data_IF_905022779725
#
_entry.id   IF_905022779725
#
_cell.length_a   1.000
_cell.length_b   1.000
_cell.length_c   1.000
_cell.angle_alpha   90.00
_cell.angle_beta   90.00
_cell.angle_gamma   90.00
#
_symmetry.space_group_name_H-M   'P 1'
#
loop_
_entity.id
_entity.type
_entity.pdbx_description
1 polymer ?
#
# COMPACT_ATOMS: atom_id res chain seq x y z
N UNK A 1 6.23 -23.62 -1.92
CA UNK A 1 7.67 -22.58 -1.92
C UNK A 1 7.79 -23.00 -0.25
N UNK A 2 7.33 -22.70 0.97
CA UNK A 2 7.84 -23.43 2.25
C UNK A 2 8.55 -24.53 2.37
N UNK A 3 7.76 -25.84 1.54
CA UNK A 3 8.59 -27.40 1.33
C UNK A 3 9.38 -27.11 0.28
N UNK A 4 10.04 -26.09 -0.36
CA UNK A 4 11.15 -26.14 -1.18
C UNK A 4 11.92 -25.11 -0.42
N UNK A 5 12.04 -24.62 0.34
CA UNK A 5 12.46 -22.95 1.30
C UNK A 5 13.08 -22.00 -0.11
N UNK A 6 11.96 -22.20 -1.29
CA UNK A 6 12.53 -20.98 -2.38
C UNK A 6 11.27 -20.12 -2.24
N UNK A 7 11.43 -18.70 -2.74
CA UNK A 7 10.26 -17.84 -3.32
C UNK A 7 10.20 -16.69 -2.80
N UNK A 8 9.55 -16.08 -3.64
CA UNK A 8 9.12 -14.32 -2.90
C UNK A 8 8.23 -13.99 -3.81
N UNK A 9 7.16 -13.64 -2.73
CA UNK A 9 5.84 -13.08 -2.43
C UNK A 9 5.76 -11.68 -3.10
N UNK A 10 5.08 -10.57 -3.99
CA UNK A 10 5.05 -9.71 -3.78
C UNK A 10 3.41 -9.41 -3.73
N UNK A 11 3.18 -8.63 -2.33
CA UNK A 11 1.49 -8.00 -2.50
C UNK A 11 1.06 -6.94 -2.61
N UNK A 12 0.66 -6.74 -3.38
CA UNK A 12 0.07 -5.48 -3.58
C UNK A 12 -1.23 -4.69 -2.56
N UNK A 13 -0.80 -3.80 -1.58
CA UNK A 13 -1.84 -3.23 -1.27
C UNK A 13 -1.62 -1.73 -1.73
N UNK A 14 -2.32 -0.78 -0.55
CA UNK A 14 -1.52 0.96 -1.19
C UNK A 14 -1.46 1.66 0.00
N UNK A 15 -1.19 2.96 -0.04
CA UNK A 15 -1.18 3.79 1.00
C UNK A 15 -2.20 3.94 1.93
N UNK A 16 -3.40 3.64 1.04
CA UNK A 16 -4.48 3.28 1.68
C UNK A 16 -5.00 2.35 2.97
N UNK A 17 -3.62 1.36 3.37
CA UNK A 17 -3.25 0.14 4.27
C UNK A 17 -3.32 0.74 5.41
N UNK A 18 -2.59 1.99 5.23
CA UNK A 18 -1.70 2.90 6.52
C UNK A 18 -2.95 3.83 7.46
N UNK A 19 -3.98 3.85 6.74
CA UNK A 19 -4.94 4.86 6.97
C UNK A 19 -6.46 4.62 6.79
N UNK A 20 -7.24 5.35 8.17
CA UNK A 20 -8.73 5.24 7.58
C UNK A 20 -8.98 5.96 6.34
N UNK A 21 -10.31 5.28 5.80
CA UNK A 21 -11.03 5.94 4.39
C UNK A 21 -12.39 5.92 4.32
N UNK A 22 -12.65 6.79 5.55
CA UNK A 22 -13.98 7.68 5.01
C UNK A 22 -15.03 7.71 3.43
N UNK A 23 -15.88 7.66 3.22
CA UNK A 23 -16.22 7.33 1.82
C UNK A 23 -15.60 6.51 0.63
N UNK A 24 -14.88 5.63 1.35
CA UNK A 24 -14.26 4.69 0.68
C UNK A 24 -13.82 3.51 1.47
N UNK A 25 -14.14 3.10 2.58
CA UNK A 25 -14.25 2.34 3.99
C UNK A 25 -14.01 0.54 3.50
N UNK A 26 -14.95 0.42 2.39
CA UNK A 26 -14.38 -1.19 1.76
C UNK A 26 -13.02 -1.26 0.87
N UNK A 27 -12.89 -0.41 0.49
CA UNK A 27 -11.60 -0.16 -0.17
C UNK A 27 -10.46 -0.14 0.79
N UNK A 28 -10.17 0.95 1.62
CA UNK A 28 -9.30 1.04 2.53
C UNK A 28 -9.08 -0.28 3.59
N UNK A 29 -10.29 -0.63 3.88
CA UNK A 29 -10.61 -2.07 5.25
C UNK A 29 -9.87 -3.25 4.26
N UNK A 30 -10.14 -3.17 2.89
CA UNK A 30 -9.02 -4.06 2.17
C UNK A 30 -7.67 -3.76 1.67
N UNK A 31 -7.11 -3.01 1.71
CA UNK A 31 -5.74 -2.26 1.57
C UNK A 31 -5.06 -2.79 2.95
N UNK A 32 -6.03 -2.68 4.26
CA UNK A 32 -4.92 -2.76 5.36
C UNK A 32 -5.68 -3.92 5.93
N UNK A 33 -5.80 -5.08 5.36
CA UNK A 33 -6.05 -6.14 5.44
C UNK A 33 -4.81 -6.69 5.09
N UNK A 34 -4.86 -6.42 3.94
CA UNK A 34 -3.32 -7.17 2.78
C UNK A 34 -2.49 -6.67 3.44
N UNK A 35 -2.36 -5.29 4.42
CA UNK A 35 -0.69 -4.73 5.25
C UNK A 35 -0.93 -5.55 6.48
N UNK A 36 -1.79 -5.94 7.32
CA UNK A 36 -1.54 -6.79 8.38
C UNK A 36 -1.30 -8.27 7.66
N UNK A 37 -2.18 -8.58 6.95
CA UNK A 37 -2.27 -10.37 6.38
C UNK A 37 -0.32 -10.40 5.99
N UNK A 38 0.66 -9.33 5.56
CA UNK A 38 2.10 -9.71 4.72
C UNK A 38 2.40 -9.85 5.94
N UNK A 39 2.51 -8.66 7.19
CA UNK A 39 3.30 -8.44 7.71
C UNK A 39 2.92 -10.18 8.78
N UNK A 40 1.97 -10.31 9.36
CA UNK A 40 1.90 -11.70 9.68
C UNK A 40 3.11 -12.53 9.15
N UNK A 41 2.49 -12.87 7.97
CA UNK A 41 2.74 -14.09 7.28
C UNK A 41 4.70 -13.85 7.20
N UNK A 42 4.97 -12.49 7.06
CA UNK A 42 6.87 -12.36 7.05
C UNK A 42 7.30 -13.12 7.99
N UNK A 43 6.48 -12.40 9.32
CA UNK A 43 6.35 -13.21 11.02
C UNK A 43 6.69 -14.58 11.18
N UNK A 44 6.04 -15.29 10.77
CA UNK A 44 5.40 -16.34 10.40
C UNK A 44 6.83 -17.12 9.94
N UNK A 45 7.42 -16.74 8.62
CA UNK A 45 8.28 -17.28 7.57
C UNK A 45 9.75 -16.80 8.43
N UNK A 46 9.81 -16.17 9.17
CA UNK A 46 11.19 -15.89 9.93
C UNK A 46 11.04 -16.86 10.96
N UNK A 47 10.24 -16.80 11.90
CA UNK A 47 9.82 -18.09 12.97
C UNK A 47 10.34 -19.16 12.66
N UNK A 48 9.45 -19.92 11.68
CA UNK A 48 10.12 -20.86 10.71
C UNK A 48 11.24 -20.95 10.03
N UNK A 49 12.58 -20.02 9.80
CA UNK A 49 13.64 -19.72 9.72
C UNK A 49 13.37 -19.99 7.72
N UNK A 50 12.19 -19.88 7.41
CA UNK A 50 12.24 -19.93 5.98
C UNK A 50 13.14 -19.07 5.17
N UNK A 51 13.26 -19.74 4.33
CA UNK A 51 13.99 -18.51 3.18
C UNK A 51 13.24 -18.30 1.95
N UNK A 52 11.91 -18.37 2.29
CA UNK A 52 10.82 -17.54 1.33
C UNK A 52 10.89 -15.88 1.63
N UNK A 53 10.71 -15.18 0.53
CA UNK A 53 10.88 -13.85 0.81
C UNK A 53 9.17 -13.24 0.55
N UNK A 54 8.62 -12.07 1.55
CA UNK A 54 7.98 -11.15 1.01
C UNK A 54 7.86 -10.17 1.34
N UNK A 55 7.60 -9.39 -0.22
CA UNK A 55 7.85 -7.62 -0.02
C UNK A 55 6.15 -7.07 -0.03
N UNK A 56 5.58 -5.82 0.60
CA UNK A 56 4.87 -5.08 0.19
C UNK A 56 4.38 -4.11 -0.36
N UNK A 57 4.13 -4.25 -1.80
CA UNK A 57 3.92 -2.76 -2.34
C UNK A 57 2.62 -2.20 -2.06
N UNK A 58 2.91 -0.87 -1.76
CA UNK A 58 2.20 0.56 -1.12
C UNK A 58 2.26 1.90 -1.74
N UNK A 59 1.25 1.68 -3.31
CA UNK A 59 1.61 3.29 -3.73
C UNK A 59 0.75 4.25 -3.20
N UNK A 60 0.67 5.52 -3.77
CA UNK A 60 0.08 6.48 -3.62
C UNK A 60 -0.80 6.07 -5.35
N UNK A 61 -1.78 7.24 -5.65
CA UNK A 61 -2.51 7.65 -6.97
C UNK A 61 -1.70 7.01 -7.93
N UNK A 62 -1.66 5.91 -8.94
CA UNK A 62 -1.05 5.63 -10.14
C UNK A 62 -1.99 5.81 -11.18
N UNK A 63 -1.53 6.44 -12.53
CA UNK A 63 -2.30 6.41 -13.58
C UNK A 63 -2.46 5.17 -14.03
N UNK A 64 -4.14 4.64 -14.03
CA UNK A 64 -4.66 3.89 -14.23
C UNK A 64 -6.39 3.62 -14.33
N UNK A 65 -6.97 2.62 -15.03
CA UNK A 65 -8.38 3.09 -15.04
C UNK A 65 -8.81 2.62 -13.76
N UNK A 66 -8.31 2.43 -12.71
CA UNK A 66 -8.86 1.94 -11.49
C UNK A 66 -9.48 3.66 -11.08
N UNK A 67 -9.19 4.86 -11.27
CA UNK A 67 -10.19 6.04 -11.11
C UNK A 67 -11.11 5.99 -11.84
N UNK A 68 -11.63 5.34 -12.99
CA UNK A 68 -12.63 5.50 -13.79
C UNK A 68 -13.75 4.60 -13.09
N UNK A 69 -12.98 3.07 -12.88
CA UNK A 69 -13.91 2.32 -11.77
C UNK A 69 -13.98 2.42 -10.48
N UNK A 70 -13.51 3.00 -9.62
CA UNK A 70 -14.01 3.15 -8.34
C UNK A 70 -14.89 5.11 -8.39
N UNK A 71 -15.14 5.51 -9.57
CA UNK A 71 -15.18 6.71 -9.40
C UNK A 71 -15.15 7.78 -8.90
N UNK A 72 -13.52 7.89 -9.12
CA UNK A 72 -12.73 8.66 -8.03
C UNK A 72 -11.84 9.70 -9.21
N UNK A 73 -11.83 10.92 -8.70
CA UNK A 73 -10.94 11.64 -9.33
C UNK A 73 -10.02 12.91 -8.53
N UNK A 74 -8.49 11.94 -9.22
CA UNK A 74 -7.25 12.33 -8.15
C UNK A 74 -7.00 13.81 -8.56
N UNK A 75 -7.10 14.82 -7.80
CA UNK A 75 -6.44 15.67 -7.63
C UNK A 75 -5.04 16.07 -7.71
N UNK A 76 -4.34 15.01 -7.21
CA UNK A 76 -3.25 14.78 -6.91
C UNK A 76 -2.37 14.07 -8.71
N UNK A 77 -1.32 14.57 -9.67
CA UNK A 77 -1.40 13.64 -11.00
C UNK A 77 -0.56 12.31 -10.49
N UNK A 78 -1.11 11.00 -10.84
CA UNK A 78 -0.51 9.77 -10.32
C UNK A 78 1.25 8.94 -10.99
N UNK A 79 2.02 8.48 -10.30
CA UNK A 79 2.74 8.10 -10.61
C UNK A 79 2.24 7.08 -12.07
N UNK A 80 3.07 6.70 -13.16
CA UNK A 80 3.01 5.85 -14.52
C UNK A 80 3.33 4.60 -13.84
N UNK A 81 2.31 3.38 -14.59
CA UNK A 81 2.14 1.99 -13.96
C UNK A 81 3.57 1.70 -14.31
N UNK A 82 4.20 2.04 -15.47
CA UNK A 82 5.60 1.41 -15.66
C UNK A 82 6.32 1.85 -14.80
N UNK A 83 6.63 2.77 -14.36
CA UNK A 83 7.37 3.30 -13.42
C UNK A 83 7.24 2.59 -11.60
N UNK A 84 6.14 2.02 -11.40
CA UNK A 84 5.38 1.67 -10.55
C UNK A 84 5.79 0.28 -10.57
N UNK A 85 5.56 -0.35 -11.27
CA UNK A 85 5.76 -1.53 -11.62
C UNK A 85 7.09 -1.90 -11.88
N UNK A 86 8.31 -1.28 -12.63
CA UNK A 86 9.36 -1.31 -12.27
C UNK A 86 10.24 -1.16 -10.96
N UNK A 87 9.65 0.06 -10.72
CA UNK A 87 10.37 0.56 -8.76
C UNK A 87 9.85 -0.64 -7.70
N UNK A 88 8.54 -1.29 -8.17
CA UNK A 88 8.25 -2.76 -7.20
C UNK A 88 9.28 -3.81 -7.87
N UNK A 89 9.79 -4.35 -8.85
CA UNK A 89 10.13 -5.26 -8.69
C UNK A 89 12.07 -4.65 -8.43
N UNK A 90 12.20 -3.85 -8.99
CA UNK A 90 13.81 -3.71 -8.49
C UNK A 90 13.45 -3.37 -7.07
N UNK A 91 12.94 -3.37 -6.43
CA UNK A 91 12.65 -3.43 -5.00
C UNK A 91 12.53 -4.86 -4.10
N UNK A 92 11.75 -5.64 -4.57
CA UNK A 92 11.34 -6.88 -4.41
C UNK A 92 12.55 -7.51 -4.50
N UNK A 93 13.40 -7.80 -5.52
CA UNK A 93 14.52 -8.54 -6.03
C UNK A 93 15.64 -8.01 -4.89
N UNK A 94 15.51 -6.62 -4.91
CA UNK A 94 16.77 -6.57 -3.40
C UNK A 94 16.16 -6.35 -1.93
N UNK A 95 15.15 -7.62 -2.02
CA UNK A 95 14.21 -7.76 -0.62
C UNK A 95 13.87 -6.83 0.81
N UNK A 96 13.74 -5.35 -0.32
CA UNK A 96 12.64 -4.59 0.41
C UNK A 96 11.51 -5.58 0.77
N UNK A 97 11.28 -5.09 2.46
CA UNK A 97 9.81 -5.67 2.21
C UNK A 97 8.48 -4.09 2.61
N UNK A 98 8.78 -3.13 2.92
CA UNK A 98 7.51 -2.41 2.33
C UNK A 98 8.18 -1.56 1.03
N UNK A 99 7.71 -1.49 -0.16
CA UNK A 99 7.70 -0.88 -1.17
C UNK A 99 7.01 -0.05 -1.14
N UNK A 100 7.62 1.78 -0.98
CA UNK A 100 6.32 2.52 -1.39
C UNK A 100 7.13 3.48 -2.46
N UNK A 101 6.75 3.59 -3.77
CA UNK A 101 7.10 4.33 -4.85
C UNK A 101 6.31 5.64 -4.16
N UNK A 102 7.25 7.06 -4.89
CA UNK A 102 7.35 8.40 -4.18
C UNK A 102 7.86 9.11 -2.81
N UNK A 103 8.27 9.74 -2.87
CA UNK A 103 8.80 10.60 -1.79
C UNK A 103 7.65 11.19 -1.10
N UNK A 104 6.65 11.91 -1.45
CA UNK A 104 5.56 12.52 -0.88
C UNK A 104 4.98 11.16 -0.31
N UNK A 105 4.52 9.95 -0.50
CA UNK A 105 3.89 9.22 -0.31
C UNK A 105 4.72 8.34 1.11
N UNK A 106 5.78 8.57 1.02
CA UNK A 106 6.56 7.50 2.33
C UNK A 106 6.39 8.87 3.69
N UNK A 107 6.37 10.15 3.23
CA UNK A 107 5.77 11.01 4.23
C UNK A 107 4.42 10.42 4.79
N UNK A 108 3.93 10.31 3.64
CA UNK A 108 2.23 10.42 4.14
C UNK A 108 2.21 9.68 5.36
N UNK A 109 3.06 7.79 4.99
CA UNK A 109 2.71 6.76 5.69
C UNK A 109 3.53 7.18 6.70
N UNK A 110 4.81 8.13 6.92
CA UNK A 110 5.24 8.45 8.21
C UNK A 110 4.64 8.96 9.08
N UNK A 111 3.72 10.39 8.59
CA UNK A 111 3.05 11.28 9.34
C UNK A 111 1.61 9.83 9.89
N UNK A 112 0.79 9.36 9.61
CA UNK A 112 0.01 8.47 9.75
C UNK A 112 0.12 7.71 10.49
N UNK A 113 1.54 7.38 11.15
CA UNK A 113 1.91 6.85 12.19
C UNK A 113 2.02 7.06 13.49
N UNK A 114 1.83 8.83 13.58
CA UNK A 114 2.17 9.36 14.22
C UNK A 114 0.73 10.34 14.89
N UNK A 115 0.31 10.45 13.89
CA UNK A 115 -1.08 12.00 13.82
C UNK A 115 -1.90 11.08 14.73
N UNK A 116 -2.99 10.89 15.74
CA UNK A 116 -4.21 10.57 16.19
C UNK A 116 -5.08 10.15 15.18
N UNK A 117 -6.31 9.03 15.15
CA UNK A 117 -6.40 8.46 14.25
C UNK A 117 -7.79 9.66 13.69
N UNK A 118 -8.27 10.37 14.94
CA UNK A 118 -9.03 11.37 14.55
C UNK A 118 -9.00 12.59 14.15
N UNK A 119 -7.71 12.97 13.94
CA UNK A 119 -6.99 14.13 13.10
C UNK A 119 -7.05 12.88 11.57
N UNK A 120 -6.28 11.80 11.54
CA UNK A 120 -6.73 11.14 10.24
C UNK A 120 -7.92 11.19 9.57
N UNK A 121 -8.62 10.84 10.48
CA UNK A 121 -10.18 10.93 9.90
C UNK A 121 -10.64 11.81 9.32
N UNK A 122 -10.57 12.85 10.00
CA UNK A 122 -11.24 13.94 9.36
C UNK A 122 -10.23 14.64 8.14
N UNK A 123 -9.24 14.98 7.93
CA UNK A 123 -8.27 14.45 6.86
C UNK A 123 -8.92 13.52 5.77
N UNK A 124 -8.74 12.58 6.19
CA UNK A 124 -8.98 11.83 5.09
C UNK A 124 -10.29 12.20 4.70
N UNK A 125 -11.23 12.42 5.26
CA UNK A 125 -12.69 12.49 5.07
C UNK A 125 -13.01 14.05 3.70
N UNK A 126 -12.12 14.76 4.14
CA UNK A 126 -12.19 16.13 3.18
C UNK A 126 -11.50 15.90 2.09
N UNK A 127 -10.41 15.08 2.13
CA UNK A 127 -10.05 14.37 0.54
C UNK A 127 -10.24 13.92 0.27
N UNK A 128 -11.25 12.77 1.02
CA UNK A 128 -12.62 11.79 -0.58
C UNK A 128 -13.31 12.48 -0.52
N UNK A 129 -13.93 13.35 0.22
CA UNK A 129 -14.96 14.43 -0.43
C UNK A 129 -14.78 15.73 -1.30
N UNK A 130 -13.63 15.93 -1.43
CA UNK A 130 -13.18 16.66 -2.35
C UNK A 130 -12.75 15.98 -4.00
N UNK A 131 -12.71 14.44 -4.03
CA UNK A 131 -12.86 14.06 -4.93
C UNK A 131 -14.22 13.59 -5.91
N UNK A 132 -15.50 13.72 -5.01
CA UNK A 132 -16.61 13.07 -5.88
C UNK A 132 -17.57 14.61 -5.86
N UNK A 133 -16.73 15.54 -6.00
CA UNK A 133 -17.11 16.94 -6.73
C UNK A 133 -16.30 16.89 -7.88
#
# INVERSE_FOLDING_TARGET
>A
MVKENKGHILNVASIAGFIPGPLMATYYASKNYVVALTRAVKKELKKMKSAVKVSLLCPGPVNTNFNKVANVNFKVKGLSSEYVAKYAIDNTLKNKFIIIPGLSIKLTKFFAKILPTEILEEFCYHIQESKRR
#
